data_IF_076312245934
#
_entry.id   IF_076312245934
#
_cell.length_a   1.000
_cell.length_b   1.000
_cell.length_c   1.000
_cell.angle_alpha   90.00
_cell.angle_beta   90.00
_cell.angle_gamma   90.00
#
_symmetry.space_group_name_H-M   'P 1'
#
loop_
_entity.id
_entity.type
_entity.pdbx_description
1 polymer ?
#
# COMPACT_ATOMS: atom_id res chain seq x y z
N UNK A 1 23.93 -3.06 -23.18
CA UNK A 1 24.59 -3.98 -24.10
C UNK A 1 23.16 -4.98 -24.04
N UNK A 2 22.43 -5.51 -25.31
CA UNK A 2 21.98 -6.57 -25.10
C UNK A 2 20.83 -6.64 -27.06
N UNK A 3 21.70 -6.74 -27.65
CA UNK A 3 21.26 -6.44 -29.23
C UNK A 3 21.27 -7.54 -29.53
N UNK A 4 20.18 -8.55 -29.21
CA UNK A 4 20.08 -9.55 -30.14
C UNK A 4 18.78 -9.49 -31.15
N UNK A 5 19.21 -8.82 -32.44
CA UNK A 5 18.74 -9.58 -34.20
C UNK A 5 18.00 -11.33 -33.80
N UNK A 6 16.29 -10.84 -33.39
CA UNK A 6 15.74 -11.82 -33.39
C UNK A 6 14.76 -12.04 -34.88
N UNK A 7 15.87 -12.85 -35.85
CA UNK A 7 15.77 -12.94 -37.33
C UNK A 7 15.38 -14.43 -36.88
N UNK A 8 14.21 -14.87 -37.05
CA UNK A 8 13.63 -16.49 -37.28
C UNK A 8 13.13 -17.21 -36.59
N UNK A 9 13.34 -16.80 -34.79
CA UNK A 9 11.87 -17.23 -33.95
C UNK A 9 11.14 -17.13 -33.74
N UNK A 10 9.96 -17.17 -33.98
CA UNK A 10 8.57 -16.58 -33.33
C UNK A 10 8.56 -17.06 -31.58
N UNK A 11 7.91 -15.99 -31.26
CA UNK A 11 7.86 -15.46 -29.88
C UNK A 11 6.82 -17.08 -29.39
N UNK A 12 7.07 -16.90 -27.87
CA UNK A 12 6.31 -18.06 -27.67
C UNK A 12 4.71 -17.90 -27.69
N UNK A 13 3.88 -16.83 -27.38
CA UNK A 13 2.38 -16.08 -27.88
C UNK A 13 2.13 -17.16 -29.76
N UNK A 14 2.93 -16.59 -30.44
CA UNK A 14 2.58 -17.54 -31.40
C UNK A 14 3.34 -18.81 -32.04
N UNK A 15 4.04 -18.65 -31.38
CA UNK A 15 4.43 -20.46 -30.87
C UNK A 15 3.59 -21.78 -30.59
N UNK A 16 3.45 -20.69 -28.89
CA UNK A 16 1.98 -21.23 -28.95
C UNK A 16 0.59 -21.93 -29.58
N UNK A 17 0.46 -20.59 -30.28
CA UNK A 17 -0.67 -20.21 -31.38
C UNK A 17 -0.85 -20.73 -32.45
N UNK A 18 0.33 -21.63 -32.56
CA UNK A 18 0.91 -22.22 -34.10
C UNK A 18 0.48 -21.31 -35.31
N UNK A 19 0.61 -20.29 -35.05
CA UNK A 19 0.75 -19.32 -36.15
C UNK A 19 2.24 -18.37 -36.57
N UNK A 20 2.15 -18.09 -38.06
CA UNK A 20 3.36 -17.11 -38.41
C UNK A 20 3.24 -15.70 -37.45
N UNK A 21 4.75 -15.66 -36.52
CA UNK A 21 4.84 -14.42 -35.97
C UNK A 21 5.40 -13.10 -36.89
N UNK A 22 4.66 -12.03 -37.33
CA UNK A 22 4.79 -11.54 -38.05
C UNK A 22 5.54 -10.00 -37.66
N UNK A 23 6.28 -9.24 -38.18
CA UNK A 23 6.83 -7.55 -37.81
C UNK A 23 5.78 -7.06 -36.91
N UNK A 24 6.07 -6.73 -35.94
CA UNK A 24 4.92 -5.70 -35.32
C UNK A 24 4.31 -6.43 -34.28
N UNK A 25 4.36 -8.21 -34.26
CA UNK A 25 3.59 -8.81 -33.53
C UNK A 25 3.35 -8.09 -31.91
N UNK A 26 2.00 -7.94 -31.55
CA UNK A 26 2.31 -7.46 -30.38
C UNK A 26 2.33 -7.67 -29.09
N UNK A 27 2.95 -9.42 -29.22
CA UNK A 27 3.09 -10.30 -28.23
C UNK A 27 4.18 -10.57 -28.24
N UNK A 28 5.54 -9.98 -29.31
CA UNK A 28 6.87 -10.27 -29.40
C UNK A 28 7.37 -9.95 -28.47
N UNK A 29 7.49 -8.31 -28.08
CA UNK A 29 8.15 -7.85 -27.04
C UNK A 29 7.85 -8.35 -25.37
N UNK A 30 6.86 -8.70 -25.26
CA UNK A 30 6.53 -9.30 -23.80
C UNK A 30 6.34 -11.05 -23.59
N UNK A 31 6.10 -11.59 -24.30
CA UNK A 31 6.49 -13.30 -24.23
C UNK A 31 7.49 -13.58 -25.29
N UNK A 32 8.78 -13.66 -24.52
CA UNK A 32 9.48 -13.93 -25.52
C UNK A 32 10.18 -15.92 -25.51
N UNK A 33 10.34 -15.97 -26.51
CA UNK A 33 10.59 -17.29 -26.28
C UNK A 33 11.46 -18.27 -25.99
N UNK A 34 12.06 -17.77 -24.81
CA UNK A 34 12.78 -18.44 -23.96
C UNK A 34 11.82 -18.87 -22.86
N UNK A 35 10.72 -18.17 -22.22
CA UNK A 35 9.49 -17.95 -21.57
C UNK A 35 8.04 -18.67 -22.08
N UNK A 36 8.28 -20.40 -22.27
CA UNK A 36 6.73 -20.33 -23.16
C UNK A 36 5.72 -20.53 -21.96
N UNK A 37 6.27 -20.78 -21.08
CA UNK A 37 5.23 -21.27 -19.60
C UNK A 37 4.41 -19.71 -19.07
N UNK A 38 5.19 -18.89 -19.43
CA UNK A 38 4.51 -17.10 -19.08
C UNK A 38 3.40 -17.21 -19.94
N UNK A 39 3.20 -17.43 -21.06
CA UNK A 39 2.20 -17.50 -22.47
C UNK A 39 0.77 -18.68 -21.93
N UNK A 40 1.16 -20.09 -21.75
CA UNK A 40 0.63 -20.93 -21.52
C UNK A 40 -0.36 -20.16 -20.58
N UNK A 41 0.52 -20.24 -18.81
CA UNK A 41 -0.19 -19.82 -17.97
C UNK A 41 -1.88 -18.37 -18.13
N UNK A 42 -0.54 -17.40 -18.87
CA UNK A 42 -1.83 -16.35 -19.38
C UNK A 42 -2.94 -16.90 -20.61
N UNK A 43 -2.42 -17.64 -20.93
CA UNK A 43 -3.71 -17.84 -22.08
C UNK A 43 -4.95 -18.62 -21.63
N UNK A 44 -4.13 -19.71 -20.90
CA UNK A 44 -5.29 -20.24 -19.82
C UNK A 44 -6.31 -19.77 -19.05
N UNK A 45 -5.81 -18.33 -18.75
CA UNK A 45 -6.55 -17.79 -17.34
C UNK A 45 -7.31 -17.22 -18.04
N UNK A 46 -7.03 -16.22 -18.63
CA UNK A 46 -7.49 -14.54 -19.38
C UNK A 46 -7.99 -15.32 -20.64
N UNK A 47 -7.03 -15.61 -21.48
CA UNK A 47 -7.03 -16.56 -23.21
C UNK A 47 -6.47 -14.79 -23.92
N UNK A 48 -5.98 -15.73 -24.72
CA UNK A 48 -5.15 -14.69 -25.87
C UNK A 48 -5.63 -13.19 -26.11
N UNK A 49 -7.28 -13.02 -26.62
CA UNK A 49 -8.23 -12.28 -27.04
C UNK A 49 -8.32 -11.15 -26.00
N UNK A 50 -8.61 -11.71 -24.75
CA UNK A 50 -8.63 -10.51 -24.02
C UNK A 50 -7.36 -10.26 -23.77
N UNK A 51 -6.19 -10.64 -23.43
CA UNK A 51 -4.97 -10.14 -23.21
C UNK A 51 -4.48 -9.01 -24.71
N UNK A 52 -5.32 -9.50 -25.86
CA UNK A 52 -4.70 -8.46 -26.82
C UNK A 52 -5.71 -7.11 -26.90
N UNK A 53 -6.90 -7.55 -26.16
CA UNK A 53 -8.03 -6.17 -25.80
C UNK A 53 -7.39 -5.37 -25.10
N UNK A 54 -6.67 -5.97 -23.88
CA UNK A 54 -6.12 -4.76 -23.24
C UNK A 54 -5.15 -4.28 -23.01
N UNK A 55 -4.45 -4.97 -24.10
CA UNK A 55 -3.01 -4.34 -24.37
C UNK A 55 -3.09 -3.39 -25.33
N UNK A 56 -4.80 -3.23 -26.40
CA UNK A 56 -4.42 -2.54 -27.01
C UNK A 56 -5.10 -0.81 -26.08
N UNK A 57 -5.61 -1.76 -25.56
CA UNK A 57 -6.32 -0.02 -24.56
C UNK A 57 -5.13 0.56 -23.85
N UNK A 58 -4.06 -0.11 -23.15
CA UNK A 58 -2.84 0.07 -22.60
C UNK A 58 -2.14 1.22 -23.13
N UNK A 59 -1.66 2.19 -22.66
CA UNK A 59 -0.34 2.69 -23.45
C UNK A 59 0.78 2.12 -23.89
N UNK A 60 1.33 1.98 -24.27
CA UNK A 60 2.91 1.09 -24.32
C UNK A 60 3.62 1.11 -23.64
N UNK A 61 3.59 2.08 -22.63
CA UNK A 61 4.76 1.63 -21.64
C UNK A 61 3.93 1.23 -20.16
N UNK A 62 2.86 0.98 -20.20
CA UNK A 62 2.25 0.20 -19.20
C UNK A 62 1.60 -1.05 -19.48
N UNK A 63 2.65 -1.74 -21.04
CA UNK A 63 1.89 -2.83 -20.81
C UNK A 63 2.80 -3.87 -20.48
N UNK A 64 3.96 -3.87 -20.53
CA UNK A 64 5.55 -4.77 -20.04
C UNK A 64 4.81 -4.96 -18.52
N UNK A 65 4.27 -3.57 -17.85
CA UNK A 65 3.70 -3.98 -16.10
C UNK A 65 2.22 -5.14 -16.00
N UNK A 66 1.23 -4.73 -17.19
CA UNK A 66 0.38 -5.29 -17.53
C UNK A 66 0.60 -6.47 -17.28
N UNK A 67 1.57 -6.86 -18.84
CA UNK A 67 2.09 -8.55 -19.22
C UNK A 67 2.47 -9.54 -17.67
N UNK A 68 3.56 -8.73 -16.90
CA UNK A 68 3.68 -9.18 -15.48
C UNK A 68 3.24 -9.13 -14.67
N UNK A 69 2.06 -8.61 -14.50
CA UNK A 69 0.53 -9.06 -13.44
C UNK A 69 0.23 -9.96 -14.00
N UNK A 70 0.04 -9.83 -15.45
CA UNK A 70 -1.24 -10.88 -15.61
C UNK A 70 -0.59 -12.19 -15.42
N UNK A 71 1.05 -12.37 -15.99
CA UNK A 71 1.72 -13.69 -15.50
C UNK A 71 1.77 -14.27 -14.43
N UNK A 72 2.17 -13.38 -13.23
CA UNK A 72 2.07 -13.63 -11.76
C UNK A 72 0.61 -14.32 -11.48
N UNK A 73 -0.14 -13.49 -11.72
CA UNK A 73 -2.18 -13.84 -11.47
C UNK A 73 -2.07 -15.17 -12.12
N UNK A 74 -2.09 -15.57 -13.42
CA UNK A 74 -2.39 -16.51 -13.86
C UNK A 74 -1.42 -17.80 -13.47
N UNK A 75 -0.42 -17.88 -13.03
CA UNK A 75 0.80 -18.68 -12.63
C UNK A 75 0.21 -19.21 -11.01
N UNK A 76 -0.17 -17.90 -10.60
CA UNK A 76 -1.14 -18.18 -9.00
C UNK A 76 -2.54 -18.71 -9.23
N UNK A 77 -2.87 -19.01 -10.34
CA UNK A 77 -4.13 -19.23 -10.33
C UNK A 77 -3.87 -20.61 -10.87
N UNK A 78 -2.81 -20.94 -11.42
CA UNK A 78 -3.17 -22.32 -12.05
C UNK A 78 -2.49 -23.67 -10.95
N UNK A 79 -1.25 -22.41 -9.92
CA UNK A 79 -0.87 -23.10 -8.79
C UNK A 79 -1.99 -23.95 -7.29
N UNK A 80 -3.14 -22.60 -7.48
CA UNK A 80 -4.22 -22.73 -6.39
C UNK A 80 -5.23 -22.24 -7.69
N UNK A 81 -5.85 -23.30 -7.91
CA UNK A 81 -7.07 -22.64 -8.85
C UNK A 81 -8.44 -22.40 -7.78
N UNK A 82 -8.26 -22.38 -6.41
CA UNK A 82 -9.59 -22.18 -5.95
C UNK A 82 -9.23 -20.53 -5.28
N UNK A 83 -7.97 -20.46 -4.95
CA UNK A 83 -8.22 -18.54 -4.38
C UNK A 83 -7.09 -18.13 -5.27
N UNK A 84 -5.59 -18.47 -6.13
CA UNK A 84 -4.73 -17.94 -6.89
C UNK A 84 -3.87 -16.88 -6.11
N UNK A 85 -4.02 -15.89 -6.71
CA UNK A 85 -3.19 -14.62 -6.15
C UNK A 85 -3.80 -13.93 -5.02
N UNK A 86 -5.18 -14.40 -4.36
CA UNK A 86 -5.78 -14.25 -3.58
C UNK A 86 -6.22 -14.87 -2.13
N UNK A 87 -5.13 -16.04 -2.16
CA UNK A 87 -4.73 -16.43 -0.78
C UNK A 87 -3.49 -16.18 -0.42
N UNK A 88 -2.74 -15.48 -1.27
CA UNK A 88 -1.67 -14.67 -1.06
C UNK A 88 -1.91 -13.75 -0.45
N UNK A 89 -2.65 -12.64 -0.76
CA UNK A 89 -3.35 -11.59 -0.33
C UNK A 89 -4.08 -11.74 1.31
N UNK A 90 -4.40 -13.08 1.34
CA UNK A 90 -5.13 -13.09 2.58
C UNK A 90 -4.37 -13.63 3.42
N UNK A 91 -3.17 -14.41 2.97
CA UNK A 91 -1.91 -14.52 3.75
C UNK A 91 -1.24 -13.33 4.44
N UNK A 92 -0.88 -12.38 3.59
CA UNK A 92 -0.01 -11.32 3.76
C UNK A 92 -0.84 -10.34 4.92
N UNK A 93 -2.54 -9.83 4.83
CA UNK A 93 -3.27 -9.25 5.49
C UNK A 93 -3.22 -10.13 6.67
N UNK A 94 -3.10 -11.25 6.81
CA UNK A 94 -3.23 -11.74 8.58
C UNK A 94 -1.30 -11.87 8.85
N UNK A 95 -0.70 -11.73 8.35
CA UNK A 95 0.93 -11.90 8.73
C UNK A 95 1.04 -10.04 9.08
N UNK A 96 0.43 -9.27 8.43
CA UNK A 96 0.51 -7.46 8.49
C UNK A 96 0.04 -7.35 9.88
N UNK A 97 -1.03 -8.18 10.16
CA UNK A 97 -2.16 -8.08 11.71
C UNK A 97 -1.49 -8.27 12.64
N UNK A 98 -1.08 -9.53 12.51
CA UNK A 98 0.06 -10.50 13.08
C UNK A 98 1.50 -9.77 13.58
N UNK A 99 2.41 -8.69 12.94
CA UNK A 99 2.99 -8.47 13.05
C UNK A 99 2.71 -6.54 13.81
N UNK A 100 1.64 -5.72 13.79
CA UNK A 100 0.90 -4.90 14.26
C UNK A 100 0.52 -4.93 15.52
N UNK A 101 0.36 -6.16 15.98
CA UNK A 101 0.19 -7.10 17.52
C UNK A 101 1.14 -7.25 18.14
N UNK A 102 1.93 -7.72 17.44
CA UNK A 102 3.73 -7.73 18.03
C UNK A 102 4.39 -6.27 18.17
N UNK A 103 3.80 -5.53 17.37
CA UNK A 103 5.03 -4.86 17.92
C UNK A 103 4.12 -3.66 18.85
N UNK A 104 2.30 -3.42 18.94
CA UNK A 104 2.02 -2.74 19.89
C UNK A 104 2.11 -3.01 21.07
N UNK A 105 2.58 -4.64 21.46
CA UNK A 105 2.79 -6.04 22.38
C UNK A 105 4.22 -4.87 22.93
N UNK A 106 5.06 -5.19 21.91
CA UNK A 106 6.98 -4.38 22.46
C UNK A 106 6.75 -2.99 22.42
N UNK A 107 6.05 -2.09 22.30
CA UNK A 107 5.83 -0.97 22.74
C UNK A 107 5.11 -0.54 23.86
N UNK A 108 3.74 -1.03 24.35
CA UNK A 108 3.62 -1.35 25.39
C UNK A 108 4.59 -1.48 26.67
N UNK A 109 5.37 -2.66 26.03
CA UNK A 109 6.33 -3.24 27.30
C UNK A 109 7.66 -2.15 27.35
N UNK A 110 7.84 -1.43 26.13
CA UNK A 110 8.70 -0.37 26.62
C UNK A 110 8.64 0.90 26.96
N UNK A 111 6.83 1.11 27.27
CA UNK A 111 6.59 1.98 28.28
C UNK A 111 6.56 1.90 29.69
N UNK A 112 6.04 0.70 29.55
CA UNK A 112 6.37 0.14 30.94
C UNK A 112 7.66 0.26 32.07
N UNK A 113 8.27 -0.24 30.88
CA UNK A 113 9.81 -0.15 31.39
C UNK A 113 10.54 1.27 32.21
N UNK A 114 10.16 2.27 30.80
CA UNK A 114 10.62 3.89 30.97
C UNK A 114 9.74 4.15 32.07
N UNK A 115 8.31 4.00 32.14
CA UNK A 115 7.44 4.62 33.35
C UNK A 115 8.40 3.90 34.50
N UNK A 116 8.69 2.62 35.43
CA UNK A 116 9.32 2.10 35.81
C UNK A 116 10.82 2.46 36.89
N UNK A 117 11.32 3.15 35.57
CA UNK A 117 12.46 3.64 36.36
C UNK A 117 12.57 5.21 37.21
N UNK A 118 11.36 5.36 37.75
CA UNK A 118 11.24 6.78 38.47
C UNK A 118 11.32 6.15 40.00
N UNK A 119 12.60 5.95 41.20
CA UNK A 119 12.20 5.67 42.49
C UNK A 119 11.25 6.43 42.97
N UNK A 120 10.40 6.27 43.57
CA UNK A 120 9.66 7.33 44.11
C UNK A 120 10.63 7.16 45.47
N UNK A 121 11.35 8.32 45.86
CA UNK A 121 11.91 8.51 46.70
C UNK A 121 10.68 9.48 47.60
N UNK A 122 10.09 8.56 48.85
CA UNK A 122 9.19 9.20 49.34
C UNK A 122 8.74 10.62 50.27
N UNK A 123 7.68 11.04 49.92
CA UNK A 123 7.19 11.93 50.94
C UNK A 123 6.19 11.51 51.70
N UNK A 124 5.89 11.04 52.76
CA UNK A 124 4.71 11.30 53.19
C UNK A 124 4.08 12.03 53.52
N UNK A 125 2.89 12.35 53.03
CA UNK A 125 2.13 13.04 53.68
C UNK A 125 0.84 12.77 54.44
N UNK A 126 1.19 12.97 55.67
CA UNK A 126 -0.42 12.86 56.56
C UNK A 126 -1.39 13.47 56.50
N UNK A 127 -2.21 12.53 56.25
CA UNK A 127 -3.82 13.45 55.90
C UNK A 127 -4.51 13.58 57.58
N UNK A 128 -4.43 15.01 57.58
CA UNK A 128 -4.95 15.33 58.49
C UNK A 128 -6.42 15.79 58.46
N UNK A 129 -7.16 15.47 58.89
CA UNK A 129 -8.67 15.85 59.21
C UNK A 129 -9.08 17.18 59.81
N UNK A 130 -9.58 18.01 59.01
CA UNK A 130 -10.90 19.07 59.70
C UNK A 130 -11.77 19.07 59.20
N UNK A 131 -12.87 19.65 59.67
CA UNK A 131 -14.37 19.15 59.06
C UNK A 131 -14.79 20.60 58.72
N UNK A 132 -15.29 21.09 57.40
CA UNK A 132 -15.71 22.34 56.94
C UNK A 132 -17.23 22.62 57.32
N UNK A 133 -17.90 23.76 57.25
CA UNK A 133 -19.54 24.04 57.08
C UNK A 133 -19.41 24.56 55.37
N UNK A 134 -20.44 23.60 54.58
CA UNK A 134 -21.57 23.87 53.61
C UNK A 134 -20.90 25.33 52.29
N UNK A 135 -21.75 25.14 51.32
CA UNK A 135 -21.31 25.44 50.21
C UNK A 135 -22.57 26.81 49.46
N UNK A 136 -21.53 27.91 48.84
CA UNK A 136 -22.37 28.83 48.46
C UNK A 136 -22.06 29.58 47.01
N UNK A 137 -22.75 29.43 46.24
CA UNK A 137 -22.89 29.60 44.82
C UNK A 137 -22.59 30.81 44.68
N UNK A 138 -21.70 30.85 42.95
CA UNK A 138 -22.44 31.99 42.19
C UNK A 138 -21.52 31.59 41.04
N UNK A 139 -22.12 31.73 39.89
CA UNK A 139 -21.67 32.09 38.29
C UNK A 139 -20.76 33.42 38.24
N UNK A 140 -19.52 33.42 37.15
CA UNK A 140 -19.15 34.51 36.69
C UNK A 140 -17.61 33.70 35.72
N UNK A 141 -18.15 34.07 34.15
CA UNK A 141 -16.90 33.73 33.33
C UNK A 141 -15.78 34.57 33.40
N UNK A 142 -14.55 33.79 33.12
CA UNK A 142 -13.76 34.50 31.79
C UNK A 142 -12.23 34.51 32.35
N UNK A 143 -12.00 33.77 31.08
CA UNK A 143 -10.12 33.63 30.35
C UNK A 143 -9.29 33.28 31.72
N UNK A 144 -8.13 32.60 31.11
CA UNK A 144 -7.15 32.56 31.91
C UNK A 144 -6.56 31.18 31.22
N UNK A 145 -5.59 31.46 30.24
CA UNK A 145 -4.61 30.40 29.72
C UNK A 145 -3.60 29.97 30.89
N UNK A 146 -3.73 28.75 30.95
CA UNK A 146 -2.29 28.27 31.32
C UNK A 146 -2.30 26.64 31.07
N UNK A 147 -2.27 25.54 30.42
CA UNK A 147 -1.89 24.45 30.49
C UNK A 147 -1.25 23.97 31.37
N UNK A 148 -0.99 22.54 32.61
CA UNK A 148 -0.35 22.34 33.67
C UNK A 148 0.34 21.26 32.68
N UNK A 149 1.59 21.48 32.04
CA UNK A 149 2.51 20.99 31.76
C UNK A 149 2.90 19.65 32.44
N UNK A 150 2.82 18.12 31.47
CA UNK A 150 3.20 17.43 32.06
C UNK A 150 3.85 16.72 30.28
N UNK A 151 4.99 16.75 30.55
CA UNK A 151 5.63 15.86 29.52
C UNK A 151 5.30 15.30 27.74
N UNK A 152 6.14 16.13 26.73
CA UNK A 152 5.75 15.98 25.85
C UNK A 152 6.68 14.24 25.22
N UNK A 153 6.11 13.23 24.45
CA UNK A 153 6.48 12.12 23.97
C UNK A 153 5.64 12.62 22.47
N UNK A 154 6.07 12.94 21.39
CA UNK A 154 5.59 12.73 20.20
C UNK A 154 5.98 11.36 19.42
N UNK A 155 5.11 10.88 19.62
CA UNK A 155 4.98 9.20 18.97
C UNK A 155 3.82 9.33 18.41
N UNK A 156 3.02 10.25 17.60
CA UNK A 156 2.04 9.54 16.54
C UNK A 156 2.44 9.14 15.51
N UNK A 157 2.88 7.73 15.17
CA UNK A 157 3.11 6.96 14.11
C UNK A 157 1.86 7.49 13.01
N UNK A 158 2.23 8.02 11.87
CA UNK A 158 1.58 7.97 10.65
C UNK A 158 1.14 6.78 10.32
N UNK A 159 -0.06 6.16 10.35
CA UNK A 159 -0.28 4.91 8.75
C UNK A 159 0.01 5.36 7.79
N UNK A 160 0.36 4.33 6.92
CA UNK A 160 0.80 4.85 5.46
C UNK A 160 -0.53 5.23 4.48
N UNK A 161 -1.38 4.82 5.17
CA UNK A 161 -2.71 4.39 4.00
C UNK A 161 -3.96 5.15 4.08
N UNK A 162 -4.19 6.82 4.90
CA UNK A 162 -5.21 7.68 4.92
C UNK A 162 -4.86 8.62 3.53
N UNK A 163 -5.11 7.80 2.47
CA UNK A 163 -5.48 8.72 1.00
C UNK A 163 -6.74 9.60 1.62
N UNK A 164 -7.30 10.36 2.07
CA UNK A 164 -8.34 10.75 2.28
C UNK A 164 -8.79 11.84 1.01
N UNK A 165 -8.64 10.99 -0.39
CA UNK A 165 -8.77 11.48 -1.94
C UNK A 165 -10.82 12.07 -1.47
N UNK A 166 -10.69 13.19 -1.30
CA UNK A 166 -12.31 13.96 -1.75
C UNK A 166 -12.10 15.59 -1.37
N UNK A 167 -11.87 16.29 -2.45
CA UNK A 167 -12.32 17.60 -2.26
C UNK A 167 -11.87 18.59 -3.33
N UNK A 168 -12.81 18.41 -4.12
CA UNK A 168 -12.21 19.69 -5.42
C UNK A 168 -12.34 21.11 -4.58
N UNK A 169 -11.85 22.32 -5.35
CA UNK A 169 -12.34 23.20 -6.02
C UNK A 169 -11.17 24.02 -6.84
N UNK A 170 -12.34 24.47 -7.86
CA UNK A 170 -12.15 25.07 -9.16
C UNK A 170 -12.06 26.13 -8.96
N UNK A 171 -11.25 26.92 -9.74
CA UNK A 171 -11.06 28.72 -10.20
C UNK A 171 -10.23 28.97 -10.24
N UNK A 172 -9.53 30.00 -10.99
CA UNK A 172 -9.89 31.12 -11.80
C UNK A 172 -8.28 31.36 -12.77
N UNK A 173 -8.20 31.30 -14.01
CA UNK A 173 -8.40 32.53 -14.77
C UNK A 173 -7.23 33.48 -14.90
N UNK A 174 -6.85 33.64 -16.17
CA UNK A 174 -6.06 34.40 -16.72
C UNK A 174 -4.29 34.06 -17.38
N UNK A 175 -4.08 34.32 -18.92
CA UNK A 175 -4.08 35.42 -19.59
C UNK A 175 -2.71 35.78 -19.48
N UNK A 176 -2.25 35.41 -20.75
CA UNK A 176 -0.90 35.88 -20.97
C UNK A 176 -0.34 35.42 -22.45
N UNK A 177 -0.08 36.31 -23.31
CA UNK A 177 0.47 36.24 -24.75
C UNK A 177 2.18 36.62 -24.27
N UNK A 178 2.69 36.44 -25.42
CA UNK A 178 4.20 36.39 -25.59
C UNK A 178 5.08 35.19 -26.84
N UNK A 179 5.08 36.48 -27.83
CA UNK A 179 5.92 35.94 -29.13
C UNK A 179 7.24 36.15 -28.83
N UNK A 180 7.68 34.90 -29.19
CA UNK A 180 9.29 35.19 -30.32
C UNK A 180 9.39 33.75 -30.68
#
# INVERSE_FOLDING_TARGET
MASSSSYNSPCAACKFLRRKCMPGCIFAPYFPPEEPQKFANVHRIFGASNVTKLLNELLPHQREDAVNSLAYEAEARVRDPVYGCVGAISFLQRQVQRLQKELDAANADLIRYACNEIPSAGVGHVVQSIPGPRPRSYEGASSGYYNQQLSAFPMAYPLPWNESSSGNNMNEGGGGDGSI
#
